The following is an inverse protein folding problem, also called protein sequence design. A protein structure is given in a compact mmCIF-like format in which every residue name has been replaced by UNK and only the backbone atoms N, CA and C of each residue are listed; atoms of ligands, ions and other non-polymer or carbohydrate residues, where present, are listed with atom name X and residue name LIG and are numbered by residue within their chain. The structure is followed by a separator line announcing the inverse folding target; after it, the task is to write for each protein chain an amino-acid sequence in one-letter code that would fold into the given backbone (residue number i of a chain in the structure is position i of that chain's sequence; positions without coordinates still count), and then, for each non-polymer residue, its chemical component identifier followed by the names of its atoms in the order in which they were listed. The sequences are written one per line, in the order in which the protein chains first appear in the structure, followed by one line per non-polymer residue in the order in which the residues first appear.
data_IF_650707869251
#
_entry.id   IF_650707869251
#
_cell.length_a   1.000
_cell.length_b   1.000
_cell.length_c   1.000
_cell.angle_alpha   90.00
_cell.angle_beta   90.00
_cell.angle_gamma   90.00
#
_symmetry.space_group_name_H-M   'P 1'
#
loop_
_entity.id
_entity.type
_entity.pdbx_description
1 polymer ?
#
# COMPACT_ATOMS: atom_id res chain seq x y z
N UNK A 1 0.01 -5.85 -18.70
CA UNK A 1 -0.08 -4.55 -19.36
C UNK A 1 -0.53 -4.13 -20.00
N UNK A 2 0.75 -4.54 -21.56
CA UNK A 2 0.06 -4.68 -23.46
C UNK A 2 -1.38 -5.21 -23.48
N UNK A 3 -1.18 -6.73 -23.24
CA UNK A 3 -2.47 -7.35 -23.59
C UNK A 3 -4.09 -6.95 -22.68
N UNK A 4 -3.85 -5.88 -21.67
CA UNK A 4 -4.44 -5.65 -20.63
C UNK A 4 -5.35 -4.23 -21.25
N UNK A 5 -5.05 -3.38 -22.56
CA UNK A 5 -5.37 -2.21 -22.62
C UNK A 5 -4.89 -0.98 -22.02
N UNK A 6 -4.40 -1.06 -20.54
CA UNK A 6 -3.70 -0.20 -19.77
C UNK A 6 -2.57 0.46 -20.68
N UNK A 7 -1.71 -0.05 -21.51
CA UNK A 7 -0.93 1.00 -22.19
C UNK A 7 -1.58 2.81 -22.39
N UNK A 8 -0.64 3.67 -21.68
CA UNK A 8 -1.25 4.83 -21.83
C UNK A 8 -2.11 5.36 -21.13
N UNK A 9 -2.21 4.36 -19.71
CA UNK A 9 -3.23 4.60 -18.54
C UNK A 9 -2.66 4.98 -17.17
N UNK A 10 -3.29 5.85 -16.59
CA UNK A 10 -2.76 5.94 -14.93
C UNK A 10 -2.68 4.97 -14.33
N UNK A 11 -3.81 3.70 -14.53
CA UNK A 11 -3.64 2.81 -13.82
C UNK A 11 -2.92 1.50 -14.30
N UNK A 12 -2.14 1.46 -15.54
CA UNK A 12 -1.23 0.68 -15.80
C UNK A 12 0.07 1.47 -15.49
N UNK A 13 0.45 2.62 -15.39
CA UNK A 13 1.80 3.41 -14.30
C UNK A 13 1.77 2.66 -12.73
N UNK A 14 0.50 3.13 -12.13
CA UNK A 14 0.34 2.42 -10.91
C UNK A 14 0.26 0.65 -10.79
N UNK A 15 -0.56 0.55 -11.38
CA UNK A 15 -0.62 -1.10 -10.56
C UNK A 15 0.56 -2.20 -10.47
N UNK A 16 1.75 -1.73 -11.04
CA UNK A 16 2.85 -2.14 -11.09
C UNK A 16 3.32 -2.44 -9.86
N UNK A 17 3.47 -0.92 -9.13
CA UNK A 17 4.54 0.02 -8.24
C UNK A 17 3.41 -0.21 -6.55
N UNK A 18 2.15 -0.71 -6.85
CA UNK A 18 1.72 -1.03 -5.75
C UNK A 18 2.11 -2.20 -4.71
N UNK A 19 2.85 -3.01 -5.01
CA UNK A 19 3.37 -3.61 -4.09
C UNK A 19 4.89 -3.51 -4.12
N UNK A 20 5.08 -3.54 -2.54
CA UNK A 20 6.63 -3.25 -2.24
C UNK A 20 6.30 -4.31 -0.95
N UNK A 21 7.42 -5.54 -1.46
CA UNK A 21 7.36 -6.82 -0.23
C UNK A 21 8.39 -6.11 0.51
N UNK A 22 9.52 -5.15 0.73
CA UNK A 22 9.83 -4.82 2.28
C UNK A 22 8.27 -4.10 3.13
N UNK A 23 7.94 -3.12 2.51
CA UNK A 23 6.99 -2.40 3.15
C UNK A 23 5.55 -3.63 3.72
N UNK A 24 5.47 -4.45 2.61
CA UNK A 24 4.42 -5.69 3.55
C UNK A 24 5.14 -6.26 4.94
N UNK A 25 6.64 -6.53 4.64
CA UNK A 25 6.82 -7.38 5.76
C UNK A 25 7.21 -6.70 6.93
N UNK A 26 7.54 -5.18 6.74
CA UNK A 26 7.83 -4.36 7.72
C UNK A 26 6.76 -3.96 8.41
N UNK A 27 5.46 -3.61 7.69
CA UNK A 27 4.51 -3.51 8.23
C UNK A 27 3.41 -4.90 8.99
N UNK A 28 4.01 -6.01 8.52
CA UNK A 28 3.60 -6.97 9.25
C UNK A 28 3.99 -7.20 10.82
N UNK A 29 5.40 -7.02 10.55
CA UNK A 29 6.26 -6.96 11.90
C UNK A 29 5.61 -6.05 13.16
N UNK A 30 4.73 -4.87 12.85
CA UNK A 30 3.96 -4.03 13.43
C UNK A 30 2.53 -4.58 13.83
N UNK A 31 2.00 -5.16 12.85
CA UNK A 31 0.55 -5.78 13.51
C UNK A 31 1.28 -7.07 14.31
N UNK A 32 2.27 -7.73 13.98
CA UNK A 32 2.77 -9.31 15.12
C UNK A 32 3.37 -8.33 15.92
N UNK A 33 3.36 -7.27 16.92
CA UNK A 33 3.79 -6.74 17.89
C UNK A 33 2.57 -6.25 18.66
N UNK A 34 1.10 -6.35 18.06
CA UNK A 34 0.18 -5.82 18.52
C UNK A 34 -0.30 -6.79 19.42
N UNK A 35 -0.25 -6.99 20.59
CA UNK A 35 -0.96 -7.89 22.22
C UNK A 35 -2.31 -8.64 21.36
N UNK A 36 -2.38 -9.41 21.85
CA UNK A 36 -3.40 -10.93 20.80
C UNK A 36 -4.50 -10.85 21.68
N UNK A 37 -4.85 -10.08 23.21
CA UNK A 37 -5.67 -9.52 23.55
C UNK A 37 -6.66 -8.82 23.54
N UNK A 38 -6.51 -7.66 22.16
CA UNK A 38 -6.93 -6.51 21.36
C UNK A 38 -7.92 -7.46 20.96
N UNK A 39 -7.50 -8.58 19.57
CA UNK A 39 -8.59 -8.96 19.21
C UNK A 39 -9.40 -10.36 19.55
N UNK A 40 -9.03 -10.62 21.42
CA UNK A 40 -9.63 -11.95 21.69
C UNK A 40 -11.10 -10.70 22.55
N UNK A 41 -10.34 -9.79 23.36
CA UNK A 41 -11.35 -8.83 22.95
C UNK A 41 -12.58 -8.61 22.35
N UNK A 42 -11.99 -7.83 21.06
CA UNK A 42 -12.74 -7.77 19.48
C UNK A 42 -13.62 -8.53 19.48
N UNK A 43 -13.14 -9.70 19.60
CA UNK A 43 -14.08 -11.16 19.17
C UNK A 43 -15.12 -11.60 19.87
N UNK A 44 -14.63 -11.64 21.36
CA UNK A 44 -16.03 -11.46 22.38
C UNK A 44 -16.95 -10.42 22.52
N UNK A 45 -16.17 -9.23 21.58
CA UNK A 45 -17.32 -8.28 21.29
C UNK A 45 -18.25 -8.51 19.79
N UNK A 46 -18.10 -9.65 19.32
CA UNK A 46 -18.47 -10.07 18.27
C UNK A 46 -18.34 -8.94 16.80
N UNK A 47 -17.30 -8.70 16.87
CA UNK A 47 -16.57 -7.59 15.93
C UNK A 47 -16.24 -8.58 15.00
N UNK A 48 -16.67 -8.08 13.54
CA UNK A 48 -16.07 -8.37 12.13
C UNK A 48 -14.85 -8.71 11.59
N UNK A 49 -13.94 -9.58 11.06
CA UNK A 49 -12.43 -9.33 11.08
C UNK A 49 -11.92 -8.39 10.56
N UNK A 50 -12.90 -7.17 9.24
CA UNK A 50 -12.64 -6.19 8.76
C UNK A 50 -13.03 -4.98 9.88
N UNK A 51 -13.80 -5.37 10.61
CA UNK A 51 -13.89 -3.76 11.91
C UNK A 51 -12.96 -4.19 12.67
N UNK A 52 -12.41 -5.43 13.30
CA UNK A 52 -11.03 -5.49 13.99
C UNK A 52 -9.77 -4.92 13.13
N UNK A 53 -9.31 -4.88 11.96
CA UNK A 53 -8.69 -4.53 11.08
C UNK A 53 -8.61 -2.81 10.99
N UNK A 54 -9.79 -2.48 10.81
CA UNK A 54 -10.22 -1.26 10.38
C UNK A 54 -10.31 -0.04 12.00
N UNK A 55 -11.06 -0.58 12.94
CA UNK A 55 -11.10 0.06 14.09
C UNK A 55 -10.04 0.18 15.25
N UNK A 56 -9.23 -1.06 14.87
CA UNK A 56 -8.36 -1.47 16.02
C UNK A 56 -6.86 -1.42 15.71
N UNK A 57 -6.35 -2.75 14.81
CA UNK A 57 -4.81 -2.14 14.38
C UNK A 57 -4.89 -0.99 13.33
N UNK A 58 -5.39 -0.63 13.00
CA UNK A 58 -4.93 0.21 11.68
C UNK A 58 -5.07 1.40 12.33
N UNK A 59 -5.68 2.39 13.44
CA UNK A 59 -5.55 3.25 14.49
C UNK A 59 -4.29 3.23 14.95
N UNK A 60 -3.81 2.10 15.54
CA UNK A 60 -3.01 1.55 16.77
C UNK A 60 -1.50 1.75 16.08
N UNK A 61 -1.68 1.22 14.79
CA UNK A 61 -0.35 1.35 13.77
C UNK A 61 -0.06 2.69 13.24
N UNK A 62 -1.27 3.76 12.72
CA UNK A 62 -1.29 4.91 12.62
C UNK A 62 0.21 5.76 12.19
N UNK A 63 0.98 5.74 13.19
CA UNK A 63 2.25 6.25 13.11
C UNK A 63 3.10 5.73 12.20
N UNK A 64 3.19 4.21 12.36
CA UNK A 64 4.01 3.41 10.92
C UNK A 64 3.61 3.29 9.74
N UNK A 65 2.09 3.47 9.52
CA UNK A 65 1.61 3.75 8.25
C UNK A 65 1.47 4.81 7.81
N UNK A 66 1.71 6.05 8.69
CA UNK A 66 2.10 7.23 7.46
C UNK A 66 3.47 7.55 7.36
N UNK A 67 4.46 6.47 8.30
CA UNK A 67 6.19 6.51 7.78
C UNK A 67 6.23 5.71 6.28
N UNK A 68 5.50 4.54 6.30
CA UNK A 68 5.65 3.58 5.44
C UNK A 68 4.89 4.16 4.08
N UNK A 69 4.08 4.84 4.12
CA UNK A 69 3.26 5.49 3.23
C UNK A 69 4.03 6.86 2.95
N UNK A 70 4.84 7.49 3.58
CA UNK A 70 5.53 8.78 2.88
C UNK A 70 6.58 7.81 2.27
N UNK A 71 7.52 6.57 2.70
CA UNK A 71 8.41 5.52 2.33
C UNK A 71 8.02 5.33 0.60
N UNK A 72 6.68 4.80 0.58
CA UNK A 72 6.15 4.28 -0.56
C UNK A 72 5.76 5.34 -1.71
N UNK A 73 5.55 6.48 -0.82
CA UNK A 73 5.40 7.73 -2.07
C UNK A 73 6.73 8.11 -2.97
N UNK A 74 8.24 7.93 -1.97
CA UNK A 74 8.68 9.00 -2.38
C UNK A 74 9.72 7.75 -3.46
N UNK A 75 9.62 6.34 -3.22
CA UNK A 75 9.99 5.54 -4.13
C UNK A 75 8.99 5.44 -5.26
N UNK A 76 7.83 5.16 -5.53
CA UNK A 76 7.18 5.54 -6.38
C UNK A 76 6.97 6.69 -7.38
N UNK A 77 7.63 7.90 -6.66
CA UNK A 77 7.63 9.30 -7.01
C UNK A 77 8.91 9.18 -7.72
N UNK A 78 9.99 8.42 -7.28
CA UNK A 78 11.37 8.44 -7.72
C UNK A 78 11.72 7.06 -9.11
N UNK A 79 10.26 6.54 -9.50
CA UNK A 79 10.70 5.46 -10.53
C UNK A 79 10.51 5.78 -11.72
N UNK A 80 11.60 6.35 -12.15
CA UNK A 80 11.42 6.64 -13.46
C UNK A 80 11.07 5.61 -14.87
N UNK A 81 11.90 4.69 -14.73
CA UNK A 81 11.92 3.60 -15.50
C UNK A 81 10.38 3.42 -16.03
N UNK A 82 9.80 3.00 -15.43
CA UNK A 82 8.41 2.25 -15.86
C UNK A 82 7.47 3.00 -16.30
N UNK A 83 7.52 4.65 -15.63
CA UNK A 83 6.55 5.48 -16.47
C UNK A 83 7.17 5.97 -17.99
N UNK A 84 8.40 6.10 -18.26
CA UNK A 84 9.03 6.15 -19.58
C UNK A 84 8.71 5.11 -19.92
N UNK A 85 9.37 3.86 -20.14
CA UNK A 85 8.46 2.33 -20.86
C UNK A 85 6.96 2.08 -20.98
N UNK A 86 6.12 2.61 -20.22
CA UNK A 86 4.60 2.39 -20.02
C UNK A 86 3.71 3.51 -21.24
N UNK A 87 4.90 5.18 -21.24
CA UNK A 87 3.73 6.20 -21.75
C UNK A 87 4.56 6.47 -23.01
N UNK A 88 3.90 6.68 -24.23
CA UNK A 88 4.54 7.06 -25.67
C UNK A 88 4.39 8.45 -25.53
N UNK A 89 3.17 9.24 -24.90
CA UNK A 89 2.98 10.45 -24.57
C UNK A 89 3.11 11.43 -23.93
N UNK A 90 3.74 12.22 -24.48
CA UNK A 90 4.84 13.61 -23.90
C UNK A 90 4.30 14.02 -22.63
N UNK A 91 2.52 14.29 -22.52
CA UNK A 91 1.61 14.95 -21.62
C UNK A 91 1.88 14.22 -20.05
N UNK A 92 1.84 12.88 -20.26
CA UNK A 92 2.10 12.39 -19.43
C UNK A 92 3.39 11.87 -18.75
N UNK A 93 4.12 12.62 -18.93
CA UNK A 93 5.69 12.51 -18.22
C UNK A 93 5.66 13.82 -17.30
N UNK A 94 6.42 12.94 -16.13
CA UNK A 94 6.20 13.90 -14.84
C UNK A 94 7.49 14.76 -14.91
N UNK A 95 7.67 14.60 -16.30
CA UNK A 95 9.24 15.64 -16.38
C UNK A 95 9.65 16.20 -17.42
#
# INVERSE_FOLDING_TARGET
VANLGLLNSWAGIMLPQLIHPVIIIVYKQFFDQVPKDFREAAVMDNASEFGILFKIYMPMNWGVTTALSIVCFIWTWNAFLWPFLSVTRTEMMTI
#
